data_IF_116543716003
#
_entry.id   IF_116543716003
#
_cell.length_a   1.000
_cell.length_b   1.000
_cell.length_c   1.000
_cell.angle_alpha   90.00
_cell.angle_beta   90.00
_cell.angle_gamma   90.00
#
_symmetry.space_group_name_H-M   'P 1'
#
loop_
_entity.id
_entity.type
_entity.pdbx_description
1 polymer ?
#
# COMPACT_ATOMS: atom_id res chain seq x y z
N UNK A 1 -8.18 -13.94 -15.23
CA UNK A 1 -6.83 -13.62 -14.48
C UNK A 1 -5.92 -13.20 -14.86
N UNK A 2 -5.47 -13.22 -15.98
CA UNK A 2 -4.29 -12.37 -16.60
C UNK A 2 -4.44 -10.98 -16.50
N UNK A 3 -6.05 -10.37 -16.98
CA UNK A 3 -6.33 -9.09 -16.95
C UNK A 3 -6.22 -8.63 -15.55
N UNK A 4 -6.49 -9.10 -14.77
CA UNK A 4 -6.52 -8.72 -12.77
C UNK A 4 -4.66 -8.84 -12.36
N UNK A 5 -3.76 -9.62 -12.98
CA UNK A 5 -2.50 -9.60 -13.00
C UNK A 5 -1.98 -8.44 -13.74
N UNK A 6 -2.36 -8.18 -14.93
CA UNK A 6 -1.93 -6.57 -15.52
C UNK A 6 -2.70 -5.43 -14.92
N UNK A 7 -3.81 -5.28 -14.29
CA UNK A 7 -4.24 -3.97 -13.70
C UNK A 7 -3.35 -4.11 -12.35
N UNK A 8 -3.21 -5.57 -11.45
CA UNK A 8 -2.10 -5.15 -10.19
C UNK A 8 -1.19 -4.93 -10.65
N UNK A 9 -0.34 -5.14 -11.87
CA UNK A 9 1.09 -4.30 -11.87
C UNK A 9 1.10 -2.76 -12.80
N UNK A 10 -0.20 -2.64 -13.38
CA UNK A 10 -0.33 -1.27 -13.77
C UNK A 10 -0.26 -0.24 -12.09
N UNK A 11 -1.33 -0.74 -11.50
CA UNK A 11 -1.81 -0.14 -10.14
C UNK A 11 -0.52 -0.27 -9.40
N UNK A 12 0.36 -1.14 -8.92
CA UNK A 12 1.22 -1.07 -8.46
C UNK A 12 3.04 -0.49 -9.02
N UNK A 13 3.28 -0.41 -10.04
CA UNK A 13 3.77 0.68 -10.52
C UNK A 13 3.38 1.82 -10.28
N UNK A 14 2.22 2.57 -10.28
CA UNK A 14 1.59 3.89 -10.07
C UNK A 14 1.94 4.26 -9.00
N UNK A 15 1.77 3.15 -7.88
CA UNK A 15 2.08 3.24 -6.10
C UNK A 15 3.26 3.34 -6.22
N UNK A 16 3.77 2.40 -6.67
CA UNK A 16 5.60 2.90 -5.96
C UNK A 16 6.37 4.20 -6.41
N UNK A 17 6.22 4.73 -8.00
CA UNK A 17 5.88 5.93 -8.35
C UNK A 17 5.89 6.85 -7.40
N UNK A 18 4.32 6.88 -7.17
CA UNK A 18 4.10 7.99 -6.20
C UNK A 18 4.43 7.86 -4.60
N UNK A 19 4.90 6.77 -4.20
CA UNK A 19 5.77 6.25 -3.06
C UNK A 19 7.40 6.95 -2.93
N UNK A 20 7.95 6.72 -4.01
CA UNK A 20 9.22 6.90 -4.42
C UNK A 20 9.83 8.76 -4.52
N UNK A 21 8.47 8.92 -5.31
CA UNK A 21 8.75 10.53 -5.70
C UNK A 21 8.97 11.43 -4.41
N UNK A 22 10.14 12.52 -4.61
CA UNK A 22 10.35 13.36 -3.34
C UNK A 22 9.01 14.42 -3.33
N UNK A 23 8.50 14.44 -2.86
CA UNK A 23 7.61 15.17 -2.69
C UNK A 23 6.28 14.52 -2.63
N UNK A 24 4.97 14.87 -2.54
CA UNK A 24 3.73 15.10 -2.80
C UNK A 24 2.69 14.91 -4.62
N UNK A 25 2.83 14.17 -5.32
CA UNK A 25 2.26 14.19 -6.92
C UNK A 25 0.68 14.39 -6.42
N UNK A 26 0.09 13.84 -5.44
CA UNK A 26 -1.09 13.99 -4.63
C UNK A 26 -1.21 15.35 -4.45
N UNK A 27 -0.32 16.03 -3.68
CA UNK A 27 -0.96 16.80 -2.68
C UNK A 27 -0.65 18.22 -4.27
N UNK A 28 0.20 18.47 -4.72
CA UNK A 28 0.63 18.77 -6.22
C UNK A 28 -1.15 19.20 -7.10
N UNK A 29 -1.76 17.78 -7.48
CA UNK A 29 -2.11 18.03 -7.95
C UNK A 29 -3.73 18.54 -7.75
N UNK A 30 -4.34 18.18 -5.98
CA UNK A 30 -5.22 18.23 -5.37
C UNK A 30 -5.38 19.84 -4.70
N UNK A 31 -3.84 20.57 -3.92
CA UNK A 31 -3.94 21.48 -3.30
C UNK A 31 -2.77 22.68 -3.73
N UNK A 32 -2.34 21.75 -4.79
CA UNK A 32 -1.27 22.95 -5.91
C UNK A 32 0.23 22.59 -4.63
N UNK A 33 0.00 22.17 -3.60
CA UNK A 33 1.39 21.92 -2.88
C UNK A 33 1.96 20.41 -2.80
N UNK A 34 3.28 20.98 -3.50
CA UNK A 34 4.18 19.67 -3.26
C UNK A 34 4.74 18.66 -1.83
N UNK A 35 4.18 19.88 -1.38
CA UNK A 35 5.42 19.42 0.38
C UNK A 35 3.75 18.96 0.97
N UNK A 36 2.60 19.47 0.62
CA UNK A 36 1.07 18.68 1.46
C UNK A 36 1.01 17.54 1.20
N UNK A 37 1.05 16.14 1.72
CA UNK A 37 0.06 15.82 1.46
C UNK A 37 -1.61 15.09 1.91
N UNK A 38 -2.82 15.11 0.82
CA UNK A 38 -3.94 15.02 1.35
C UNK A 38 -4.20 14.02 2.46
N UNK A 39 -5.02 13.88 3.56
CA UNK A 39 -5.58 13.31 4.41
C UNK A 39 -6.76 12.79 4.25
N UNK A 40 -7.32 12.10 3.85
CA UNK A 40 -7.99 11.27 3.69
C UNK A 40 -8.99 11.22 5.07
N UNK A 41 -8.87 10.55 6.10
CA UNK A 41 -9.07 10.79 7.05
C UNK A 41 -8.38 10.87 8.52
N UNK A 42 -8.17 11.22 9.49
CA UNK A 42 -7.56 11.35 10.98
C UNK A 42 -6.69 10.36 11.03
N UNK A 43 -5.75 10.60 11.57
CA UNK A 43 -4.93 9.12 11.99
C UNK A 43 -5.32 8.64 12.92
N UNK A 44 -4.94 7.09 12.95
CA UNK A 44 -5.39 6.30 14.27
C UNK A 44 -4.75 6.12 15.59
N UNK A 45 -4.91 7.11 16.24
CA UNK A 45 -3.39 7.37 17.54
C UNK A 45 -2.28 8.22 16.74
N UNK A 46 -1.34 7.26 16.74
CA UNK A 46 -0.15 7.27 15.92
C UNK A 46 0.19 6.37 14.46
N UNK A 47 -0.50 5.99 14.48
CA UNK A 47 -0.81 4.77 12.93
C UNK A 47 -1.54 5.73 11.43
N UNK A 48 -0.46 6.14 10.68
CA UNK A 48 -1.57 6.72 9.75
C UNK A 48 -2.21 6.05 8.64
N UNK A 49 -3.42 6.62 8.70
CA UNK A 49 -4.89 6.00 8.05
C UNK A 49 -4.58 6.02 6.49
N UNK A 50 -4.08 7.22 6.03
CA UNK A 50 -3.64 7.37 4.71
C UNK A 50 -2.91 5.71 4.03
N UNK A 51 -1.38 5.49 4.80
CA UNK A 51 -0.91 4.51 4.62
C UNK A 51 -1.72 3.34 4.69
N UNK A 52 -2.09 3.13 5.68
CA UNK A 52 -3.44 2.33 5.92
C UNK A 52 -4.02 1.84 4.53
N UNK A 53 -4.77 2.54 4.43
CA UNK A 53 -5.44 2.56 3.18
C UNK A 53 -5.27 1.99 1.61
N UNK A 54 -3.85 2.72 1.42
CA UNK A 54 -3.20 2.22 0.88
C UNK A 54 -2.66 1.23 0.41
N UNK A 55 -2.07 0.78 1.18
CA UNK A 55 -1.18 -0.61 1.67
C UNK A 55 -2.76 -1.59 1.05
N UNK A 56 -3.86 -1.28 1.93
CA UNK A 56 -4.55 -2.02 1.73
C UNK A 56 -5.38 -2.29 0.71
N UNK A 57 -5.55 -1.58 0.18
CA UNK A 57 -6.26 -1.18 -1.42
C UNK A 57 -5.14 -2.18 -2.49
N UNK A 58 -3.91 -1.75 -2.23
CA UNK A 58 -2.96 -2.16 -3.53
C UNK A 58 -3.22 -4.06 -3.12
N UNK A 59 -2.64 -4.30 -1.63
CA UNK A 59 -2.43 -5.84 -1.11
C UNK A 59 -4.13 -6.24 -1.47
N UNK A 60 -4.82 -6.19 -1.25
CA UNK A 60 -6.27 -7.08 -1.90
C UNK A 60 -6.20 -7.24 -3.27
N UNK A 61 -6.07 -6.02 -3.93
CA UNK A 61 -5.92 -6.05 -5.33
C UNK A 61 -5.13 -7.39 -5.79
N UNK A 62 -3.57 -6.92 -5.28
CA UNK A 62 -2.94 -8.11 -5.31
C UNK A 62 -2.91 -9.21 -4.92
N UNK A 63 -3.41 -9.99 -3.93
CA UNK A 63 -4.07 -11.14 -3.36
C UNK A 63 -5.31 -12.08 -4.75
N UNK A 64 -6.32 -10.94 -5.12
CA UNK A 64 -6.61 -11.29 -5.80
C UNK A 64 -5.93 -12.01 -7.25
N UNK A 65 -5.21 -11.18 -7.58
CA UNK A 65 -4.51 -11.27 -8.89
C UNK A 65 -3.52 -12.57 -8.91
N UNK A 66 -2.77 -12.43 -7.63
CA UNK A 66 -1.92 -13.76 -7.84
C UNK A 66 -1.89 -14.88 -6.42
N UNK A 67 -2.50 -15.06 -5.69
CA UNK A 67 -3.00 -15.77 -4.22
C UNK A 67 -3.09 -17.11 -5.16
N UNK A 68 -3.85 -17.72 -5.81
CA UNK A 68 -4.06 -18.72 -6.59
C UNK A 68 -2.45 -19.61 -7.04
N UNK A 69 -1.94 -18.62 -7.83
CA UNK A 69 -1.16 -18.63 -8.89
C UNK A 69 0.64 -18.72 -8.07
N UNK A 70 0.83 -17.12 -7.17
CA UNK A 70 2.25 -17.31 -6.32
C UNK A 70 1.72 -16.98 -5.37
N UNK A 71 0.56 -17.79 -4.27
CA UNK A 71 0.84 -17.40 -3.31
C UNK A 71 1.70 -16.75 -1.97
N UNK A 72 2.93 -17.90 -2.11
CA UNK A 72 4.09 -17.29 -1.14
C UNK A 72 4.99 -16.06 -1.68
N UNK A 73 4.77 -15.96 -2.92
CA UNK A 73 5.28 -14.68 -3.45
C UNK A 73 4.52 -13.51 -3.18
N UNK A 74 3.38 -13.68 -3.68
CA UNK A 74 2.62 -12.36 -3.26
C UNK A 74 2.62 -11.42 -1.73
N UNK A 75 2.73 -12.72 -0.99
CA UNK A 75 3.15 -12.37 0.27
C UNK A 75 4.25 -11.55 0.72
N UNK A 76 4.95 -12.13 0.59
CA UNK A 76 6.41 -11.87 1.25
C UNK A 76 6.39 -10.57 0.08
N UNK A 77 5.84 -10.31 -1.39
CA UNK A 77 6.23 -9.27 -1.54
C UNK A 77 5.72 -8.13 -1.38
N UNK A 78 3.99 -8.14 -0.70
CA UNK A 78 3.46 -7.30 -0.15
C UNK A 78 4.12 -6.79 1.44
N UNK A 79 4.53 -7.64 2.10
CA UNK A 79 5.15 -7.30 3.62
C UNK A 79 6.31 -6.65 3.73
N UNK A 80 7.54 -7.01 2.23
CA UNK A 80 8.71 -6.74 2.05
C UNK A 80 8.63 -5.53 1.77
N UNK A 81 7.33 -4.68 0.51
CA UNK A 81 7.05 -3.59 0.03
C UNK A 81 6.32 -2.49 0.90
N UNK A 82 5.69 -3.12 2.00
CA UNK A 82 5.29 -2.02 2.89
C UNK A 82 6.08 -1.52 4.03
N UNK A 83 7.90 -2.62 4.13
CA UNK A 83 8.87 -1.99 5.07
C UNK A 83 9.72 -1.43 4.15
N UNK A 84 10.21 -1.82 3.01
CA UNK A 84 11.37 -1.00 2.49
C UNK A 84 10.71 0.15 1.29
N UNK A 85 9.51 0.86 1.00
CA UNK A 85 9.56 1.92 0.94
C UNK A 85 8.73 2.45 1.88
N UNK A 86 8.95 2.20 3.03
CA UNK A 86 8.96 3.28 4.31
C UNK A 86 10.46 3.74 4.78
N UNK A 87 11.07 2.64 4.46
CA UNK A 87 12.57 2.55 4.76
C UNK A 87 13.11 3.58 3.67
N UNK A 88 13.09 3.36 2.38
CA UNK A 88 13.62 4.48 1.87
C UNK A 88 13.46 6.10 1.57
N UNK A 89 12.13 6.55 2.42
CA UNK A 89 11.78 8.10 2.69
C UNK A 89 13.10 8.31 3.33
N UNK A 90 13.85 7.56 4.16
CA UNK A 90 15.04 8.23 4.93
C UNK A 90 15.99 8.33 4.13
N UNK A 91 16.12 8.44 2.46
CA UNK A 91 17.09 8.76 2.25
C UNK A 91 16.34 9.55 0.54
N UNK A 92 15.07 9.49 0.59
CA UNK A 92 14.49 10.19 -0.96
C UNK A 92 14.41 11.84 -0.30
N UNK A 93 14.78 12.85 -1.04
CA UNK A 93 14.48 13.97 -1.12
C UNK A 93 13.36 14.56 -0.22
N UNK A 94 12.92 15.42 0.47
CA UNK A 94 11.46 15.95 1.00
C UNK A 94 10.66 14.73 1.45
N UNK A 95 11.19 13.67 1.51
CA UNK A 95 10.23 12.67 2.65
C UNK A 95 11.32 12.49 3.84
N UNK A 96 10.18 11.74 5.06
CA UNK A 96 10.62 11.24 6.24
C UNK A 96 10.49 10.16 6.55
N UNK A 97 11.52 9.02 6.86
CA UNK A 97 10.82 8.23 7.85
C UNK A 97 10.01 7.69 8.96
N UNK A 98 8.81 7.78 9.00
CA UNK A 98 7.57 7.80 10.18
C UNK A 98 7.27 6.50 10.64
N UNK A 99 7.38 6.24 11.49
CA UNK A 99 6.84 5.47 12.83
C UNK A 99 6.06 4.61 12.13
N UNK A 100 4.56 5.69 12.29
CA UNK A 100 3.16 5.64 11.99
C UNK A 100 2.75 5.39 10.78
N UNK A 101 3.60 5.61 9.37
CA UNK A 101 3.39 5.29 8.49
C UNK A 101 3.88 3.81 8.05
N UNK A 102 5.08 2.83 8.59
CA UNK A 102 5.59 1.88 8.29
C UNK A 102 4.13 1.24 9.20
N UNK A 103 3.73 1.18 10.31
CA UNK A 103 2.63 1.36 11.17
C UNK A 103 1.62 1.10 10.12
N UNK A 104 1.51 1.78 9.77
CA UNK A 104 -0.06 2.46 8.92
C UNK A 104 0.03 1.16 7.76
N UNK A 105 1.26 0.61 7.16
CA UNK A 105 1.74 0.34 5.47
C UNK A 105 1.66 -1.50 6.06
N UNK A 106 2.08 -1.73 7.17
CA UNK A 106 2.06 -2.69 7.92
C UNK A 106 0.69 -3.65 8.01
N UNK A 107 -0.40 -2.80 8.72
CA UNK A 107 -1.54 -2.80 9.18
C UNK A 107 -2.36 -2.81 8.21
N UNK A 108 -2.44 -2.25 7.01
CA UNK A 108 -3.27 -2.68 5.70
C UNK A 108 -3.00 -3.76 5.23
N UNK A 109 -1.13 -4.11 4.62
CA UNK A 109 -1.01 -5.64 4.59
C UNK A 109 -2.12 -6.55 5.33
N UNK A 110 -1.80 -6.37 6.17
CA UNK A 110 -1.98 -7.48 7.49
C UNK A 110 -4.11 -7.60 7.89
N UNK A 111 -4.75 -6.72 7.30
CA UNK A 111 -5.98 -6.68 7.20
C UNK A 111 -6.88 -6.81 5.90
N UNK A 112 -5.86 -6.57 4.97
CA UNK A 112 -6.17 -6.96 3.80
C UNK A 112 -5.82 -8.39 3.52
N UNK A 113 -4.87 -9.54 4.17
CA UNK A 113 -4.42 -10.45 4.23
C UNK A 113 -5.85 -11.29 5.14
N UNK A 114 -5.74 -11.05 6.08
CA UNK A 114 -7.34 -11.24 7.12
C UNK A 114 -8.24 -11.09 6.25
N UNK A 115 -8.91 -10.23 5.62
CA UNK A 115 -9.90 -10.01 5.34
C UNK A 115 -10.66 -11.15 4.15
N UNK A 116 -9.55 -11.01 3.06
CA UNK A 116 -9.02 -12.09 1.93
C UNK A 116 -9.35 -13.59 2.42
N UNK A 117 -8.47 -13.87 3.30
CA UNK A 117 -8.79 -15.11 4.01
C UNK A 117 -9.89 -15.35 4.65
N UNK A 118 -10.75 -14.41 5.27
CA UNK A 118 -12.06 -14.97 5.45
C UNK A 118 -13.27 -15.13 4.47
N UNK A 119 -13.14 -14.06 3.37
CA UNK A 119 -13.75 -14.09 2.26
C UNK A 119 -13.64 -15.38 1.71
N UNK A 120 -12.10 -16.10 0.98
CA UNK A 120 -12.65 -17.28 0.82
C UNK A 120 -12.51 -18.66 1.46
N UNK A 121 -12.64 -18.43 2.81
CA UNK A 121 -13.08 -19.85 3.49
C UNK A 121 -14.73 -19.64 3.55
N UNK A 122 -15.48 -18.68 3.31
CA UNK A 122 -16.85 -18.23 3.34
C UNK A 122 -17.61 -18.45 1.51
N UNK A 123 -16.71 -18.75 0.99
CA UNK A 123 -17.07 -18.86 -0.52
C UNK A 123 -16.70 -20.14 -1.22
N UNK A 124 -15.76 -21.09 0.02
CA UNK A 124 -15.79 -22.93 -0.34
C UNK A 124 -16.62 -23.20 1.00
N UNK A 125 -17.36 -22.92 1.68
CA UNK A 125 -18.63 -23.28 2.10
C UNK A 125 -19.88 -23.46 0.96
#
# INVERSE_FOLDING_TARGET
MQKTKILFNIINTIFIILYVYPGSILGFLINRDINEQPQITEDFFLISSNHIYAFFALSFIGLIAYYKSKKILILNYLILSSIILEVLHSVIPNRAFQYGDLFGNIAGVLISILLFNIFNFWRKR
#
